data_IF_702410870455
#
_entry.id   IF_702410870455
#
_cell.length_a   1.000
_cell.length_b   1.000
_cell.length_c   1.000
_cell.angle_alpha   90.00
_cell.angle_beta   90.00
_cell.angle_gamma   90.00
#
_symmetry.space_group_name_H-M   'P 1'
#
loop_
_entity.id
_entity.type
_entity.pdbx_description
1 polymer ?
#
# COMPACT_ATOMS: atom_id res chain seq x y z
N UNK A 1 -0.28 1.29 16.37
CA UNK A 1 -1.76 1.58 16.21
C UNK A 1 -2.41 2.59 17.52
N UNK A 2 -2.53 3.36 17.84
CA UNK A 2 -3.12 3.94 19.31
C UNK A 2 -4.79 3.26 18.76
N UNK A 3 -5.35 3.21 20.00
CA UNK A 3 -6.39 2.65 19.58
C UNK A 3 -7.87 3.82 19.52
N UNK A 4 -7.50 5.18 19.43
CA UNK A 4 -8.20 6.34 19.46
C UNK A 4 -8.18 6.67 17.65
N UNK A 5 -7.62 5.78 16.87
CA UNK A 5 -7.86 6.00 15.66
C UNK A 5 -9.14 5.06 15.23
N UNK A 6 -9.10 3.92 15.73
CA UNK A 6 -10.49 2.92 15.74
C UNK A 6 -11.31 3.48 16.58
N UNK A 7 -11.26 4.21 17.44
CA UNK A 7 -12.48 5.09 17.88
C UNK A 7 -13.06 5.67 16.96
N UNK A 8 -12.51 6.61 16.03
CA UNK A 8 -13.25 7.40 15.15
C UNK A 8 -13.96 7.08 14.43
N UNK A 9 -13.33 5.77 13.74
CA UNK A 9 -13.52 5.03 12.66
C UNK A 9 -15.54 3.83 13.19
N UNK A 10 -15.60 3.84 14.51
CA UNK A 10 -16.87 3.50 14.90
C UNK A 10 -17.77 4.24 14.54
N UNK A 11 -17.94 5.24 14.41
CA UNK A 11 -19.16 6.42 13.83
C UNK A 11 -19.28 6.04 12.66
N UNK A 12 -18.00 5.99 12.09
CA UNK A 12 -18.13 6.06 10.45
C UNK A 12 -18.83 4.23 10.04
N UNK A 13 -18.36 3.57 10.80
CA UNK A 13 -18.93 1.93 10.34
C UNK A 13 -20.02 1.84 10.52
N UNK A 14 -20.87 2.88 11.26
CA UNK A 14 -22.29 2.77 11.25
C UNK A 14 -23.18 2.91 9.57
N UNK A 15 -22.35 3.05 8.87
CA UNK A 15 -22.87 3.80 7.71
C UNK A 15 -22.26 2.79 6.27
N UNK A 16 -22.19 1.21 6.71
CA UNK A 16 -21.82 0.36 5.83
C UNK A 16 -23.25 0.14 5.21
N UNK A 17 -23.30 0.45 3.92
CA UNK A 17 -25.07 0.34 3.52
C UNK A 17 -25.10 -1.22 2.79
N UNK A 18 -23.64 -2.20 3.07
CA UNK A 18 -24.11 -3.17 2.52
C UNK A 18 -23.06 -4.53 3.74
N UNK A 19 -23.31 -5.47 3.77
CA UNK A 19 -21.70 -6.26 4.56
C UNK A 19 -20.81 -6.32 3.85
N UNK A 20 -20.88 -6.29 2.36
CA UNK A 20 -19.74 -6.33 1.50
C UNK A 20 -19.31 -4.98 1.39
N UNK A 21 -19.85 -4.04 1.65
CA UNK A 21 -18.90 -2.92 1.76
C UNK A 21 -18.50 -2.55 2.93
N UNK A 22 -18.60 -3.17 4.06
CA UNK A 22 -17.86 -3.60 5.38
C UNK A 22 -16.64 -4.14 5.39
N UNK A 23 -16.94 -5.48 4.47
CA UNK A 23 -15.65 -6.42 4.35
C UNK A 23 -14.34 -5.63 3.73
N UNK A 24 -15.01 -5.23 2.05
CA UNK A 24 -14.15 -4.41 1.26
C UNK A 24 -13.24 -2.85 2.22
N UNK A 25 -14.13 -2.13 3.13
CA UNK A 25 -13.70 -1.30 3.99
C UNK A 25 -12.37 -1.88 4.90
N UNK A 26 -12.77 -3.26 5.54
CA UNK A 26 -11.78 -3.71 6.60
C UNK A 26 -10.72 -4.26 5.41
N UNK A 27 -10.83 -4.34 4.48
CA UNK A 27 -9.40 -5.02 3.72
C UNK A 27 -8.89 -3.62 3.42
N UNK A 28 -9.28 -2.60 3.20
CA UNK A 28 -8.44 -1.40 2.94
C UNK A 28 -7.80 -0.87 4.27
N UNK A 29 -8.75 -1.07 5.26
CA UNK A 29 -8.34 -0.56 6.65
C UNK A 29 -6.93 -1.85 7.01
N UNK A 30 -7.19 -2.81 7.18
CA UNK A 30 -6.14 -4.03 6.99
C UNK A 30 -4.91 -3.80 6.31
N UNK A 31 -4.57 -3.37 5.41
CA UNK A 31 -3.74 -3.02 4.23
C UNK A 31 -2.93 -1.31 5.18
N UNK A 32 -3.62 -0.48 5.20
CA UNK A 32 -3.07 0.65 5.38
C UNK A 32 -2.89 0.54 6.74
N UNK A 33 -3.00 -0.31 7.85
CA UNK A 33 -2.58 -0.60 8.95
C UNK A 33 -1.22 -1.72 8.66
N UNK A 34 -1.47 -2.38 8.02
CA UNK A 34 -0.02 -2.94 7.22
C UNK A 34 0.91 -2.46 6.97
N UNK A 35 0.77 -1.32 5.93
CA UNK A 35 2.01 -0.31 5.90
C UNK A 35 2.58 0.31 6.85
N UNK A 36 2.02 1.32 7.90
CA UNK A 36 2.08 1.69 8.90
C UNK A 36 3.22 0.55 9.75
N UNK A 37 2.78 -0.29 9.61
CA UNK A 37 3.53 -1.31 10.71
C UNK A 37 4.77 -1.67 10.04
N UNK A 38 4.81 -1.79 8.65
CA UNK A 38 5.97 -1.88 7.63
C UNK A 38 6.74 -0.41 7.09
N UNK A 39 6.80 0.17 8.09
CA UNK A 39 7.07 1.84 8.43
C UNK A 39 7.15 2.24 6.30
N UNK A 40 5.97 2.40 5.87
CA UNK A 40 5.68 2.65 4.85
C UNK A 40 4.87 3.52 4.65
N UNK A 41 4.78 5.03 3.73
CA UNK A 41 3.80 5.81 3.66
C UNK A 41 2.58 4.78 2.70
N UNK A 42 1.67 5.18 3.37
CA UNK A 42 0.42 4.30 2.78
C UNK A 42 -0.27 5.08 1.19
N UNK A 43 -0.08 6.46 1.49
CA UNK A 43 -0.73 7.17 0.09
C UNK A 43 0.41 6.70 -0.76
N UNK A 44 1.71 7.04 -0.89
CA UNK A 44 2.71 6.43 -2.08
C UNK A 44 2.44 4.87 -2.36
N UNK A 45 2.05 4.11 -1.04
CA UNK A 45 1.99 2.64 -1.55
C UNK A 45 0.77 2.62 -2.67
N UNK A 46 -0.46 2.95 -1.70
CA UNK A 46 -1.80 3.37 -2.58
C UNK A 46 -1.83 3.45 -3.82
N UNK A 47 -1.14 4.57 -3.79
CA UNK A 47 -0.99 5.47 -5.79
C UNK A 47 -0.34 4.92 -6.79
N UNK A 48 1.10 4.24 -6.37
CA UNK A 48 1.91 2.84 -7.26
C UNK A 48 1.02 1.85 -7.28
N UNK A 49 0.45 1.16 -6.26
CA UNK A 49 -0.26 -0.11 -6.58
C UNK A 49 -1.44 0.25 -7.30
N UNK A 50 -2.60 1.45 -7.05
CA UNK A 50 -3.60 1.10 -8.05
C UNK A 50 -3.26 1.59 -9.36
N UNK A 51 -2.08 2.84 -9.80
CA UNK A 51 -1.61 2.64 -10.73
C UNK A 51 -0.83 1.50 -11.77
N UNK A 52 -0.37 0.78 -11.01
CA UNK A 52 -0.11 -0.34 -11.81
C UNK A 52 -0.98 -1.59 -11.78
N UNK A 53 -1.96 -1.72 -11.18
CA UNK A 53 -3.35 -2.54 -11.35
C UNK A 53 -4.25 -1.97 -12.13
N UNK A 54 -4.02 -0.86 -12.59
CA UNK A 54 -4.89 0.34 -13.70
C UNK A 54 -4.26 -0.27 -14.94
N UNK A 55 -2.89 -0.52 -14.98
CA UNK A 55 -2.08 -0.95 -15.90
C UNK A 55 -2.36 -2.28 -16.45
N UNK A 56 -2.54 -3.02 -15.92
CA UNK A 56 -3.36 -4.62 -16.06
C UNK A 56 -2.09 -5.19 -15.57
N UNK A 57 -1.56 -5.17 -14.34
CA UNK A 57 -0.15 -6.16 -13.77
C UNK A 57 -0.79 -7.27 -13.18
N UNK A 58 -0.48 -8.05 -13.70
CA UNK A 58 -0.26 -9.49 -13.60
C UNK A 58 -1.06 -10.47 -12.59
N UNK A 59 -1.74 -10.73 -12.13
CA UNK A 59 -2.19 -11.75 -11.01
C UNK A 59 -0.65 -12.38 -10.54
N UNK A 60 -0.44 -12.96 -10.99
CA UNK A 60 0.73 -13.75 -10.61
C UNK A 60 1.97 -13.29 -9.54
N UNK A 61 1.97 -11.92 -10.09
CA UNK A 61 2.83 -11.19 -9.51
C UNK A 61 2.40 -10.39 -8.54
N UNK A 62 0.86 -10.33 -7.88
CA UNK A 62 0.81 -9.59 -6.80
C UNK A 62 1.11 -9.59 -5.43
N UNK A 63 1.46 -10.84 -5.25
CA UNK A 63 3.28 -10.35 -3.66
C UNK A 63 3.84 -9.79 -3.82
N UNK A 64 4.09 -9.15 -5.02
CA UNK A 64 5.57 -8.22 -5.20
C UNK A 64 4.89 -6.58 -4.66
N UNK A 65 3.34 -6.67 -5.00
CA UNK A 65 2.96 -5.51 -4.77
C UNK A 65 2.35 -5.47 -3.08
N UNK A 66 2.99 -6.45 -1.95
CA UNK A 66 2.92 -6.27 -0.54
C UNK A 66 3.37 -5.17 0.37
N UNK A 67 3.18 -4.43 0.98
CA UNK A 67 3.47 -3.70 1.41
C UNK A 67 5.38 -3.66 1.70
N UNK A 68 6.09 -4.55 2.20
CA UNK A 68 7.35 -4.91 2.82
C UNK A 68 8.34 -5.35 1.54
N UNK A 69 7.42 -5.80 0.10
CA UNK A 69 8.38 -6.58 -0.97
C UNK A 69 7.93 -5.22 -1.57
N UNK A 70 7.28 -4.50 -1.84
CA UNK A 70 7.09 -2.76 -2.23
C UNK A 70 8.00 -2.35 -1.88
N UNK A 71 7.96 -2.07 -0.82
CA UNK A 71 9.50 -1.24 0.10
C UNK A 71 10.75 -1.72 -0.40
N UNK A 72 10.68 -3.22 -0.63
CA UNK A 72 12.40 -3.68 -0.78
C UNK A 72 12.73 -3.15 -2.54
N UNK A 73 11.79 -3.30 -3.18
CA UNK A 73 11.74 -2.94 -4.37
C UNK A 73 12.07 -1.78 -4.72
N UNK A 74 11.13 -1.01 -4.13
CA UNK A 74 12.08 0.76 -4.59
C UNK A 74 13.14 0.80 -3.54
N UNK A 75 13.04 0.06 -2.46
CA UNK A 75 14.80 0.76 -2.18
C UNK A 75 15.72 0.05 -2.86
N UNK A 76 15.42 -1.37 -3.30
CA UNK A 76 16.49 -1.93 -4.62
C UNK A 76 16.76 -0.78 -5.30
N UNK A 77 15.63 -0.20 -6.31
CA UNK A 77 15.49 0.53 -7.24
C UNK A 77 15.89 2.15 -6.73
N UNK A 78 16.01 2.79 -6.04
CA UNK A 78 16.73 3.52 -5.65
C UNK A 78 18.54 3.41 -5.31
N UNK A 79 18.61 2.09 -4.89
CA UNK A 79 20.56 1.62 -4.83
C UNK A 79 20.83 1.62 -6.45
N UNK A 80 20.31 0.99 -7.54
CA UNK A 80 20.87 0.97 -8.63
C UNK A 80 21.54 2.32 -9.03
N UNK A 81 23.05 2.53 -8.79
CA UNK A 81 23.67 3.32 -9.15
C UNK A 81 22.95 4.02 -10.62
N UNK A 82 23.40 5.48 -10.34
CA UNK A 82 23.18 6.23 -11.86
C UNK A 82 25.07 6.70 -12.46
N UNK A 83 24.95 5.19 -12.90
CA UNK A 83 26.48 5.05 -14.01
C UNK A 83 26.23 6.54 -14.69
N UNK A 84 26.33 7.40 -14.93
CA UNK A 84 26.83 8.79 -15.32
C UNK A 84 28.10 8.42 -16.13
N UNK A 85 28.14 7.87 -17.36
CA UNK A 85 29.38 7.77 -18.46
C UNK A 85 30.02 9.46 -18.58
N UNK A 86 30.55 10.06 -17.32
CA UNK A 86 31.43 11.03 -17.63
C UNK A 86 32.84 10.75 -17.18
N UNK A 87 33.54 10.31 -18.01
CA UNK A 87 35.48 10.34 -18.22
C UNK A 87 35.54 10.32 -19.93
N UNK A 88 36.19 11.36 -20.75
CA UNK A 88 37.40 11.55 -21.18
C UNK A 88 37.59 10.70 -21.88
#
# INVERSE_FOLDING_TARGET
LRLREIAVGRKNYLFAGSDAGAERAACVYTLVATCVLAGVDPQAYLTDVLEKLAGGWPQRRLEELLPPMWKASRDAAAQAPSASPATT
#
